data_IF_661951731943
#
_entry.id   IF_661951731943
#
_cell.length_a   1.000
_cell.length_b   1.000
_cell.length_c   1.000
_cell.angle_alpha   90.00
_cell.angle_beta   90.00
_cell.angle_gamma   90.00
#
_symmetry.space_group_name_H-M   'P 1'
#
loop_
_entity.id
_entity.type
_entity.pdbx_description
1 polymer ?
#
# COMPACT_ATOMS: atom_id res chain seq x y z
N UNK A 1 -25.30 -38.67 35.88
CA UNK A 1 -25.20 -37.74 34.58
C UNK A 1 -24.25 -37.06 34.35
N UNK A 2 -23.11 -36.84 33.39
CA UNK A 2 -21.80 -36.02 33.83
C UNK A 2 -22.85 -34.61 32.81
N UNK A 3 -22.95 -33.36 33.77
CA UNK A 3 -23.17 -32.18 33.36
C UNK A 3 -21.56 -31.91 32.99
N UNK A 4 -20.58 -32.36 32.89
CA UNK A 4 -19.39 -31.98 31.69
C UNK A 4 -19.73 -31.20 30.71
N UNK A 5 -19.37 -30.50 30.12
CA UNK A 5 -19.72 -30.09 28.97
C UNK A 5 -18.85 -30.50 27.43
N UNK A 6 -18.96 -30.95 26.73
CA UNK A 6 -18.32 -31.93 26.00
C UNK A 6 -17.16 -31.69 25.55
N UNK A 7 -16.05 -32.75 25.78
CA UNK A 7 -14.30 -31.90 26.21
C UNK A 7 -14.17 -31.23 24.18
N UNK A 8 -15.00 -31.84 23.12
CA UNK A 8 -15.14 -31.14 21.71
C UNK A 8 -15.26 -29.77 22.18
N UNK A 9 -15.97 -29.23 22.58
CA UNK A 9 -16.53 -27.86 23.16
C UNK A 9 -14.97 -27.12 23.71
N UNK A 10 -14.67 -27.72 24.69
CA UNK A 10 -13.41 -26.98 25.40
C UNK A 10 -12.74 -26.99 24.15
N UNK A 11 -12.16 -28.09 23.46
CA UNK A 11 -10.92 -28.14 22.58
C UNK A 11 -11.12 -27.20 21.51
N UNK A 12 -12.59 -27.25 21.17
CA UNK A 12 -12.79 -25.91 20.09
C UNK A 12 -12.42 -24.41 20.35
N UNK A 13 -12.63 -24.16 21.57
CA UNK A 13 -12.37 -22.57 22.15
C UNK A 13 -10.68 -22.89 22.29
N UNK A 14 -10.36 -23.82 22.76
CA UNK A 14 -8.90 -23.67 22.51
C UNK A 14 -8.17 -23.83 21.42
N UNK A 15 -8.68 -24.55 20.55
CA UNK A 15 -8.21 -24.11 18.78
C UNK A 15 -8.47 -22.81 18.59
N UNK A 16 -9.33 -22.53 18.54
CA UNK A 16 -10.17 -20.71 18.07
C UNK A 16 -8.69 -19.94 18.98
N UNK A 17 -8.89 -20.00 19.89
CA UNK A 17 -7.87 -18.89 20.60
C UNK A 17 -6.33 -19.18 20.47
N UNK A 18 -5.98 -20.61 20.08
CA UNK A 18 -4.46 -20.98 19.51
C UNK A 18 -4.16 -19.94 18.06
N UNK A 19 -5.32 -20.32 17.28
CA UNK A 19 -5.76 -20.16 15.91
C UNK A 19 -5.49 -18.11 16.05
N UNK A 20 -6.08 -17.69 16.76
CA UNK A 20 -5.88 -15.87 16.78
C UNK A 20 -5.13 -15.48 16.95
N UNK A 21 -4.31 -16.45 18.35
CA UNK A 21 -2.84 -16.03 18.77
C UNK A 21 -1.85 -16.48 17.71
N UNK A 22 -2.25 -17.33 16.73
CA UNK A 22 -0.82 -17.54 15.91
C UNK A 22 -1.19 -16.22 14.73
N UNK A 23 -2.56 -15.85 14.47
CA UNK A 23 -2.57 -15.20 13.35
C UNK A 23 -2.10 -13.60 13.69
N UNK A 24 -2.49 -13.48 15.45
CA UNK A 24 -1.45 -12.14 16.14
C UNK A 24 0.23 -12.04 15.88
N UNK A 25 0.59 -13.59 15.98
CA UNK A 25 1.85 -13.14 15.52
C UNK A 25 2.55 -13.52 14.46
N UNK A 26 1.64 -13.59 13.72
CA UNK A 26 1.94 -13.99 11.92
C UNK A 26 1.45 -12.34 11.63
N UNK A 27 0.63 -11.88 11.64
CA UNK A 27 0.80 -10.27 11.64
C UNK A 27 1.58 -9.21 11.79
N UNK A 28 2.46 -9.39 13.16
CA UNK A 28 3.15 -9.08 13.67
C UNK A 28 4.88 -9.38 13.07
N UNK A 29 4.85 -10.65 12.95
CA UNK A 29 5.73 -10.85 11.84
C UNK A 29 6.21 -10.52 10.36
N UNK A 30 4.69 -10.57 9.96
CA UNK A 30 4.48 -10.11 8.54
C UNK A 30 4.90 -8.54 7.91
N UNK A 31 5.14 -7.79 9.37
CA UNK A 31 4.69 -6.27 9.06
C UNK A 31 6.16 -6.03 8.24
N UNK A 32 7.63 -6.46 9.11
CA UNK A 32 8.69 -5.75 8.27
C UNK A 32 8.70 -6.65 7.25
N UNK A 33 8.19 -7.48 6.81
CA UNK A 33 7.68 -8.05 5.13
C UNK A 33 7.10 -7.26 4.20
N UNK A 34 5.71 -7.17 4.70
CA UNK A 34 5.02 -5.83 3.96
C UNK A 34 5.57 -4.33 3.87
N UNK A 35 6.14 -3.36 4.90
CA UNK A 35 6.89 -2.47 4.68
C UNK A 35 8.15 -2.98 3.13
N UNK A 36 8.70 -3.77 3.46
CA UNK A 36 9.97 -4.17 2.39
C UNK A 36 9.19 -4.45 0.89
N UNK A 37 7.91 -5.30 0.86
CA UNK A 37 7.28 -5.20 -0.22
C UNK A 37 6.64 -3.71 -0.84
N UNK A 38 6.33 -2.77 0.16
CA UNK A 38 5.59 -1.61 -0.38
C UNK A 38 7.01 -0.48 -0.90
N UNK A 39 8.25 -0.72 -0.13
CA UNK A 39 9.49 -0.31 -0.16
C UNK A 39 9.96 -0.73 -2.22
N UNK A 40 9.51 -2.10 -2.13
CA UNK A 40 9.76 -2.42 -3.38
C UNK A 40 8.97 -1.84 -4.53
N UNK A 41 7.66 -1.74 -4.37
CA UNK A 41 6.64 -1.18 -5.29
C UNK A 41 7.22 -0.09 -5.48
N UNK A 42 7.48 1.10 -4.25
CA UNK A 42 7.97 2.23 -4.67
C UNK A 42 9.02 2.19 -5.50
N UNK A 43 10.18 1.41 -5.17
CA UNK A 43 11.34 1.17 -6.15
C UNK A 43 10.86 0.98 -7.47
N UNK A 44 10.06 0.13 -7.55
CA UNK A 44 9.82 0.07 -8.74
C UNK A 44 8.64 1.37 -9.87
N UNK A 45 8.24 1.68 -9.05
CA UNK A 45 7.17 2.56 -9.84
C UNK A 45 8.19 3.98 -9.74
N UNK A 46 8.91 3.84 -8.92
CA UNK A 46 10.10 5.31 -9.19
C UNK A 46 11.02 5.02 -10.66
N UNK A 47 11.34 3.72 -10.99
CA UNK A 47 12.61 3.26 -11.98
C UNK A 47 11.52 3.25 -13.24
N UNK A 48 10.15 3.10 -13.73
CA UNK A 48 9.63 2.17 -14.14
C UNK A 48 8.70 3.24 -14.98
N UNK A 49 8.08 4.69 -13.79
CA UNK A 49 7.12 4.95 -14.13
C UNK A 49 7.66 6.57 -14.24
N UNK A 50 8.00 7.62 -15.45
CA UNK A 50 8.33 8.61 -15.46
C UNK A 50 7.86 9.66 -15.13
N UNK A 51 6.49 9.79 -14.90
CA UNK A 51 5.55 10.48 -14.49
C UNK A 51 5.79 10.76 -13.10
N UNK A 52 5.54 9.67 -12.08
CA UNK A 52 6.29 9.23 -10.75
C UNK A 52 7.25 9.82 -10.47
N UNK A 53 8.37 9.26 -10.80
CA UNK A 53 9.94 10.11 -11.16
C UNK A 53 9.44 11.83 -11.14
N UNK A 54 8.72 12.68 -12.03
CA UNK A 54 8.92 13.98 -12.29
C UNK A 54 8.03 14.15 -11.13
N UNK A 55 6.96 13.56 -10.66
CA UNK A 55 6.42 14.07 -9.05
C UNK A 55 6.82 14.62 -7.85
N UNK A 56 7.81 12.98 -7.87
CA UNK A 56 8.65 12.79 -6.69
C UNK A 56 9.89 14.14 -6.64
N UNK A 57 10.45 14.14 -7.65
CA UNK A 57 11.04 15.45 -7.50
C UNK A 57 10.64 16.46 -7.38
N UNK A 58 9.82 17.30 -8.28
CA UNK A 58 8.86 18.31 -7.86
C UNK A 58 8.26 18.70 -6.38
N UNK A 59 7.48 17.70 -5.40
CA UNK A 59 7.15 17.51 -5.02
C UNK A 59 8.64 17.60 -3.53
N UNK A 60 9.83 17.17 -3.53
CA UNK A 60 10.85 16.85 -2.93
C UNK A 60 11.43 18.59 -3.45
N UNK A 61 11.39 19.51 -4.20
CA UNK A 61 11.86 20.63 -4.49
C UNK A 61 11.08 21.46 -4.19
N UNK A 62 9.25 21.55 -3.88
CA UNK A 62 8.61 22.17 -3.54
C UNK A 62 8.49 22.07 -2.05
N UNK A 63 9.40 21.02 -1.06
CA UNK A 63 9.21 20.97 0.07
C UNK A 63 10.11 21.60 0.51
N UNK A 64 11.52 21.64 0.10
CA UNK A 64 12.61 22.24 -0.23
C UNK A 64 12.48 23.60 -0.16
N UNK A 65 12.05 24.16 -1.25
CA UNK A 65 11.13 25.33 -1.06
C UNK A 65 10.74 25.75 -0.34
N UNK A 66 9.94 25.46 0.53
CA UNK A 66 9.07 25.48 1.88
C UNK A 66 9.86 25.81 2.66
N UNK A 67 10.64 24.45 2.81
CA UNK A 67 11.24 24.97 4.27
C UNK A 67 12.60 26.27 4.26
N UNK A 68 13.10 26.24 3.17
CA UNK A 68 13.48 27.61 3.16
C UNK A 68 13.16 28.77 3.03
N UNK A 69 11.76 29.02 2.46
CA UNK A 69 10.77 30.08 2.89
C UNK A 69 10.12 30.14 4.14
N UNK A 70 10.43 29.24 5.26
CA UNK A 70 9.94 29.36 6.85
C UNK A 70 8.23 28.96 6.90
N UNK A 71 8.05 28.47 6.14
CA UNK A 71 6.24 28.20 5.79
C UNK A 71 5.94 27.56 7.17
N UNK A 72 4.61 27.97 7.52
CA UNK A 72 4.44 27.81 8.84
C UNK A 72 3.85 26.05 8.68
N UNK A 73 3.55 25.70 10.18
CA UNK A 73 3.03 23.86 10.05
C UNK A 73 2.27 23.92 9.21
N UNK A 74 0.75 24.45 9.29
CA UNK A 74 -0.34 24.64 8.63
C UNK A 74 -0.14 24.35 7.33
N UNK A 75 0.49 25.13 6.45
CA UNK A 75 0.95 25.21 4.98
C UNK A 75 1.95 24.01 4.80
N UNK A 76 2.46 23.35 5.75
CA UNK A 76 3.43 22.27 5.28
C UNK A 76 2.56 21.15 5.43
N UNK A 77 1.52 21.18 6.30
CA UNK A 77 0.86 20.05 6.77
C UNK A 77 -0.19 19.79 5.50
N UNK A 78 -0.64 20.98 4.46
CA UNK A 78 -1.86 20.95 3.57
C UNK A 78 -0.31 20.61 2.48
N UNK A 79 0.79 21.04 2.00
CA UNK A 79 1.60 20.74 0.69
C UNK A 79 1.64 19.02 1.20
N UNK A 80 2.12 18.57 2.38
CA UNK A 80 3.17 17.46 2.55
C UNK A 80 1.32 16.37 2.11
N UNK A 81 0.00 17.18 2.37
CA UNK A 81 -1.48 15.85 1.82
C UNK A 81 -1.45 16.40 0.32
N UNK A 82 -1.08 17.30 0.13
CA UNK A 82 -1.32 17.20 -1.55
C UNK A 82 -0.10 16.38 -2.39
N UNK A 83 1.28 16.79 -1.74
CA UNK A 83 1.97 15.79 -2.34
C UNK A 83 1.80 14.64 -2.37
N UNK A 84 1.31 14.19 -1.19
CA UNK A 84 1.05 12.39 -0.74
C UNK A 84 -0.37 12.26 -1.81
N UNK A 85 -1.30 13.29 -1.61
CA UNK A 85 -2.52 12.52 -2.59
C UNK A 85 -1.53 12.66 -3.74
N UNK A 86 -1.17 12.95 -4.39
CA UNK A 86 -0.62 13.37 -5.83
C UNK A 86 -0.20 11.97 -6.06
N UNK A 87 1.14 11.53 -5.35
CA UNK A 87 2.02 10.57 -5.63
C UNK A 87 1.15 9.16 -5.05
N UNK A 88 0.04 8.76 -4.74
CA UNK A 88 -0.51 8.15 -4.08
C UNK A 88 -1.81 7.21 -5.57
N UNK A 89 -2.46 8.68 -6.14
CA UNK A 89 -3.48 8.70 -7.25
C UNK A 89 -2.06 7.91 -8.19
N UNK A 90 -0.89 8.61 -8.54
CA UNK A 90 -0.02 7.82 -9.50
C UNK A 90 0.42 6.47 -9.52
N UNK A 91 0.56 6.15 -7.73
CA UNK A 91 0.71 4.52 -7.87
C UNK A 91 -0.64 4.24 -7.63
N UNK A 92 -1.64 4.24 -7.03
CA UNK A 92 -2.96 3.79 -7.76
C UNK A 92 -2.89 3.45 -9.11
N UNK A 93 -2.76 4.40 -10.65
CA UNK A 93 -2.55 4.49 -11.73
C UNK A 93 -2.16 3.46 -12.44
N UNK A 94 -0.61 2.96 -11.51
CA UNK A 94 0.60 2.00 -12.09
C UNK A 94 -0.21 0.81 -11.57
N UNK A 95 -0.59 0.80 -10.23
CA UNK A 95 -1.27 -0.52 -10.24
C UNK A 95 -2.33 -1.28 -10.87
N UNK A 96 -3.61 -0.24 -11.62
CA UNK A 96 -4.20 -0.70 -12.21
C UNK A 96 -3.98 -0.71 -13.55
N UNK A 97 -2.99 -0.60 -14.28
CA UNK A 97 -2.11 -0.65 -14.83
C UNK A 97 -1.49 -1.87 -15.45
N UNK A 98 -1.10 -2.33 -13.67
CA UNK A 98 -0.32 -3.62 -13.72
C UNK A 98 -1.58 -4.71 -13.93
N UNK A 99 -2.51 -4.84 -13.20
CA UNK A 99 -4.00 -5.25 -13.25
C UNK A 99 -4.08 -5.73 -14.62
N UNK A 100 -4.04 -4.40 -15.31
CA UNK A 100 -4.94 -4.51 -17.05
C UNK A 100 -3.92 -5.47 -17.67
N UNK A 101 -2.42 -5.11 -17.32
CA UNK A 101 -1.55 -5.91 -18.36
C UNK A 101 -1.85 -7.42 -17.98
N UNK A 102 -1.68 -7.59 -16.87
CA UNK A 102 -2.21 -8.59 -16.05
C UNK A 102 -3.35 -9.52 -16.77
N UNK A 103 -4.15 -9.03 -16.76
CA UNK A 103 -5.54 -9.75 -17.01
C UNK A 103 -5.45 -9.60 -18.58
N UNK A 104 -5.35 -8.76 -19.30
CA UNK A 104 -5.00 -8.62 -20.75
C UNK A 104 -4.47 -9.67 -21.37
N UNK A 105 -3.27 -10.40 -20.20
CA UNK A 105 -2.05 -10.99 -20.76
C UNK A 105 -1.40 -10.21 -21.69
N UNK A 106 -1.03 -8.82 -21.72
CA UNK A 106 -0.10 -8.13 -22.10
C UNK A 106 -0.89 -7.82 -23.51
N UNK A 107 -1.88 -8.63 -24.17
CA UNK A 107 -2.31 -8.61 -25.21
C UNK A 107 -3.05 -7.07 -25.47
N UNK A 108 -2.76 -6.33 -26.73
CA UNK A 108 -3.71 -5.09 -27.32
C UNK A 108 -4.94 -5.46 -27.02
N UNK A 109 -5.72 -4.40 -26.21
CA UNK A 109 -7.05 -4.63 -26.33
C UNK A 109 -7.40 -2.92 -25.96
N UNK A 110 -9.13 -3.00 -26.69
CA UNK A 110 -8.89 -1.57 -26.99
C UNK A 110 -9.57 -0.93 -25.34
N UNK A 111 -10.27 -2.19 -25.02
CA UNK A 111 -10.73 -1.89 -22.91
C UNK A 111 -9.36 -1.62 -22.10
N UNK A 112 -8.26 -2.30 -22.42
CA UNK A 112 -7.11 -2.13 -21.97
C UNK A 112 -6.44 -0.64 -22.20
N UNK A 113 -6.36 -0.36 -23.57
CA UNK A 113 -6.26 1.03 -23.89
C UNK A 113 -6.78 2.25 -23.19
N UNK A 114 -7.90 2.11 -23.13
CA UNK A 114 -8.87 3.02 -22.48
C UNK A 114 -8.81 2.89 -20.58
N UNK A 115 -8.35 1.90 -20.16
CA UNK A 115 -7.99 1.89 -18.78
C UNK A 115 -6.34 2.38 -18.40
N UNK A 116 -5.61 2.25 -19.53
CA UNK A 116 -4.30 2.80 -19.46
C UNK A 116 -3.94 4.38 -20.03
N UNK A 117 -5.45 4.74 -20.31
CA UNK A 117 -4.98 6.17 -21.02
C UNK A 117 -6.02 6.97 -19.80
#
# INVERSE_FOLDING_TARGET
MPTELPLPVENELKAVKLAARRRSWRIAGDLPASFRYAAQGLGYAFSSQRNFRIHVVIGAVVFGLAVVLQLDLIRMAVLALTVTAVLVLELLNTAIEAVVDLASGRRYHPLARIAKD
#
